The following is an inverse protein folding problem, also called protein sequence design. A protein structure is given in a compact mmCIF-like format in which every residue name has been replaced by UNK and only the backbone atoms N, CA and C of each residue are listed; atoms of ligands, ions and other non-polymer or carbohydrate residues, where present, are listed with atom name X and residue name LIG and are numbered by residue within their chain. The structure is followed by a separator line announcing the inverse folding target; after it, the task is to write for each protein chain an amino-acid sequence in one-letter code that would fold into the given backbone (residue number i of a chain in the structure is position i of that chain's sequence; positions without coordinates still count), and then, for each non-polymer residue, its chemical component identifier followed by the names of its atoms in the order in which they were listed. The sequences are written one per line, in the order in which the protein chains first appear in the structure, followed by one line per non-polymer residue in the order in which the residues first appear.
data_IF_355698591369
#
_entry.id   IF_355698591369
#
_cell.length_a   1.000
_cell.length_b   1.000
_cell.length_c   1.000
_cell.angle_alpha   90.00
_cell.angle_beta   90.00
_cell.angle_gamma   90.00
#
_symmetry.space_group_name_H-M   'P 1'
#
loop_
_entity.id
_entity.type
_entity.pdbx_description
1 polymer ?
#
# COMPACT_ATOMS: atom_id res chain seq x y z
N UNK A 1 -1.50 -27.68 5.92
CA UNK A 1 -1.43 -26.53 5.11
C UNK A 1 -0.25 -25.85 4.99
N UNK A 2 0.96 -25.46 4.12
CA UNK A 2 1.70 -24.95 4.58
C UNK A 2 1.78 -22.97 4.91
N UNK A 3 2.45 -22.97 5.73
CA UNK A 3 2.26 -21.52 6.18
C UNK A 3 2.94 -20.85 5.05
N UNK A 4 2.22 -19.72 4.94
CA UNK A 4 2.48 -18.43 3.55
C UNK A 4 4.19 -18.07 3.98
N UNK A 5 4.96 -18.27 5.30
CA UNK A 5 5.72 -18.16 5.67
C UNK A 5 7.14 -18.62 4.68
N UNK A 6 6.88 -19.77 4.32
CA UNK A 6 8.34 -20.64 3.47
C UNK A 6 8.34 -20.11 2.65
N UNK A 7 7.62 -19.14 1.90
CA UNK A 7 8.03 -18.52 0.70
C UNK A 7 8.43 -17.78 0.92
N UNK A 8 8.89 -16.69 1.84
CA UNK A 8 9.73 -16.23 1.90
C UNK A 8 10.46 -15.93 3.04
N UNK A 9 11.09 -17.29 3.14
CA UNK A 9 12.31 -17.49 4.05
C UNK A 9 13.74 -16.96 3.67
N UNK A 10 13.81 -16.94 3.12
CA UNK A 10 15.31 -16.26 2.37
C UNK A 10 14.87 -14.72 2.72
N UNK A 11 14.46 -13.86 2.09
CA UNK A 11 13.96 -12.82 2.49
C UNK A 11 13.97 -12.52 4.24
N UNK A 12 13.24 -13.51 4.78
CA UNK A 12 13.40 -13.02 5.94
C UNK A 12 14.85 -13.41 6.62
N UNK A 13 15.33 -13.98 6.07
CA UNK A 13 17.11 -14.24 6.80
C UNK A 13 17.80 -12.93 5.89
N UNK A 14 17.46 -12.53 4.83
CA UNK A 14 18.32 -11.37 4.55
C UNK A 14 17.93 -10.39 5.55
N UNK A 15 16.42 -10.21 6.50
CA UNK A 15 16.50 -9.41 6.98
C UNK A 15 16.95 -9.50 8.69
N UNK A 16 16.99 -10.57 8.86
CA UNK A 16 18.03 -11.24 10.16
C UNK A 16 19.26 -10.83 9.40
N UNK A 17 19.68 -10.97 8.86
CA UNK A 17 21.39 -10.62 8.73
C UNK A 17 21.79 -8.98 8.61
N UNK A 18 20.56 -8.50 8.16
CA UNK A 18 20.98 -7.07 7.58
C UNK A 18 20.69 -6.49 9.38
N UNK A 19 19.59 -7.11 10.02
CA UNK A 19 19.39 -5.93 11.48
C UNK A 19 20.61 -6.65 12.61
N UNK A 20 21.37 -7.70 12.26
CA UNK A 20 22.35 -8.17 13.36
C UNK A 20 23.65 -7.10 12.43
N UNK A 21 23.96 -6.80 11.40
CA UNK A 21 24.77 -5.61 11.04
C UNK A 21 24.64 -4.23 11.23
N UNK A 22 23.32 -3.91 11.73
CA UNK A 22 23.19 -2.78 12.00
C UNK A 22 22.72 -2.55 13.37
N UNK A 23 23.20 -1.27 14.49
CA UNK A 23 22.38 -0.86 15.50
C UNK A 23 21.51 -0.47 15.74
N UNK A 24 20.96 0.12 14.78
CA UNK A 24 19.88 0.73 14.60
C UNK A 24 18.73 -0.42 14.27
N UNK A 25 19.05 -2.18 13.97
CA UNK A 25 17.90 -2.89 13.24
C UNK A 25 17.83 -2.42 11.60
N UNK A 26 16.82 -3.31 11.26
CA UNK A 26 16.08 -3.14 9.94
C UNK A 26 14.66 -3.25 9.90
N UNK A 27 14.29 -2.77 8.88
CA UNK A 27 12.88 -2.57 8.75
C UNK A 27 12.56 -3.18 7.74
N UNK A 28 11.17 -4.12 7.03
CA UNK A 28 10.70 -4.27 6.02
C UNK A 28 8.95 -3.97 6.03
N UNK A 29 8.47 -4.27 5.05
CA UNK A 29 7.12 -4.03 4.72
C UNK A 29 7.24 -5.48 3.84
N UNK A 30 6.21 -6.29 4.18
CA UNK A 30 5.70 -7.66 3.91
C UNK A 30 4.21 -7.26 3.58
N UNK A 31 3.61 -7.77 2.01
CA UNK A 31 2.09 -7.61 1.86
C UNK A 31 2.12 -9.13 1.55
N UNK A 32 0.99 -9.95 2.46
CA UNK A 32 0.99 -10.96 1.94
C UNK A 32 -0.56 -11.20 3.07
N UNK A 33 -1.18 -12.37 3.21
CA UNK A 33 -2.22 -13.15 3.58
C UNK A 33 -2.23 -13.70 5.09
N UNK A 34 -1.84 -12.78 5.81
CA UNK A 34 -1.61 -13.01 7.36
C UNK A 34 -3.14 -13.32 8.09
N UNK A 35 -2.96 -14.15 9.08
CA UNK A 35 -3.32 -14.10 10.03
C UNK A 35 -5.12 -15.19 9.96
N UNK A 36 -5.96 -15.10 10.37
CA UNK A 36 -7.43 -16.31 10.22
C UNK A 36 -8.20 -15.88 9.40
N UNK A 37 -8.38 -14.51 8.82
CA UNK A 37 -8.84 -14.10 7.83
C UNK A 37 -8.26 -14.21 6.15
N UNK A 38 -7.23 -14.02 6.19
CA UNK A 38 -6.13 -14.46 4.85
C UNK A 38 -6.45 -13.52 4.13
N UNK A 39 -6.90 -11.93 4.44
CA UNK A 39 -6.87 -11.06 3.60
C UNK A 39 -5.90 -10.25 3.39
N UNK A 40 -5.26 -10.12 2.09
CA UNK A 40 -3.78 -9.55 1.64
C UNK A 40 -4.01 -7.99 2.41
N UNK A 41 -2.74 -8.28 3.17
CA UNK A 41 -2.50 -6.34 3.59
C UNK A 41 -0.97 -6.39 3.89
N UNK A 42 -0.66 -4.92 3.50
CA UNK A 42 1.07 -4.99 4.20
C UNK A 42 1.33 -4.60 5.64
N UNK A 43 2.27 -5.14 6.03
CA UNK A 43 2.30 -5.31 7.52
C UNK A 43 4.13 -4.86 7.46
N UNK A 44 4.24 -4.13 8.32
CA UNK A 44 5.64 -3.50 9.27
C UNK A 44 5.98 -4.71 10.51
N UNK A 45 7.74 -5.19 9.73
CA UNK A 45 8.18 -5.64 10.37
C UNK A 45 9.72 -4.52 11.03
N UNK A 46 9.67 -4.56 11.79
CA UNK A 46 11.31 -3.57 12.12
C UNK A 46 11.83 -4.80 13.13
N UNK A 47 13.15 -5.33 13.03
CA UNK A 47 13.59 -6.31 13.62
C UNK A 47 15.24 -5.31 14.33
N UNK A 48 15.29 -5.68 15.77
CA UNK A 48 16.67 -4.75 16.47
C UNK A 48 17.50 -6.17 16.58
N UNK A 49 18.58 -5.75 16.88
CA UNK A 49 19.94 -6.60 17.38
C UNK A 49 19.64 -6.36 18.83
N UNK A 50 19.95 -7.69 19.18
CA UNK A 50 19.88 -8.16 20.77
C UNK A 50 21.51 -8.58 20.92
N UNK A 51 22.02 -7.60 21.88
CA UNK A 51 23.62 -7.72 22.19
C UNK A 51 24.18 -8.35 23.80
N UNK A 52 24.65 -9.25 23.85
CA UNK A 52 25.30 -9.14 25.15
C UNK A 52 26.50 -8.25 25.86
N UNK A 53 26.63 -8.42 26.82
CA UNK A 53 27.43 -7.46 28.25
C UNK A 53 28.81 -6.85 26.99
N UNK A 54 29.42 -8.02 26.08
CA UNK A 54 30.74 -7.38 25.57
C UNK A 54 30.00 -7.09 23.94
N UNK A 55 28.85 -7.11 23.51
CA UNK A 55 28.81 -6.42 22.26
C UNK A 55 28.20 -7.15 21.12
N UNK A 56 28.32 -8.04 21.56
CA UNK A 56 27.96 -9.58 20.37
C UNK A 56 26.96 -9.75 20.41
N UNK A 57 26.43 -9.63 18.77
CA UNK A 57 25.27 -9.82 18.57
C UNK A 57 24.42 -11.40 19.03
N UNK A 58 23.53 -11.87 20.24
CA UNK A 58 23.11 -12.80 20.27
C UNK A 58 21.74 -13.29 19.10
N UNK A 59 21.51 -12.58 18.46
CA UNK A 59 19.96 -12.59 17.94
C UNK A 59 19.15 -11.52 17.43
N UNK A 60 18.31 -11.74 17.24
CA UNK A 60 17.35 -10.15 16.94
C UNK A 60 15.79 -10.37 17.95
N UNK A 61 15.30 -9.51 18.23
CA UNK A 61 13.57 -9.14 18.06
C UNK A 61 13.03 -8.73 16.86
N UNK A 62 12.01 -9.07 16.92
CA UNK A 62 10.93 -8.43 16.14
C UNK A 62 9.40 -8.44 16.28
N UNK A 63 8.61 -7.05 16.05
CA UNK A 63 7.05 -7.28 16.55
C UNK A 63 6.78 -6.99 14.32
N UNK A 64 5.37 -7.34 14.54
CA UNK A 64 4.81 -7.38 13.30
C UNK A 64 3.19 -6.27 13.79
N UNK A 65 3.11 -5.38 12.65
CA UNK A 65 2.32 -4.49 12.94
C UNK A 65 1.36 -4.15 11.78
N UNK A 66 -0.05 -4.22 11.35
CA UNK A 66 -0.44 -3.56 10.04
C UNK A 66 0.44 -2.77 9.72
N UNK A 67 0.99 -2.18 8.58
CA UNK A 67 1.23 -1.29 8.20
C UNK A 67 -0.02 -0.06 7.96
N UNK A 68 -0.17 0.98 8.62
CA UNK A 68 -1.38 2.08 8.39
C UNK A 68 -0.07 3.30 7.30
N UNK A 69 -0.28 3.36 6.54
CA UNK A 69 0.59 4.49 6.04
C UNK A 69 -0.54 5.87 5.85
N UNK A 70 0.57 6.83 6.24
CA UNK A 70 -0.15 8.25 6.17
C UNK A 70 -0.05 9.09 5.36
N UNK A 71 -0.82 9.11 4.33
CA UNK A 71 -0.64 9.62 2.76
C UNK A 71 -0.05 11.02 3.17
N UNK A 72 1.27 11.82 2.06
CA UNK A 72 2.10 12.65 2.30
C UNK A 72 1.32 13.76 2.02
N UNK A 73 -0.14 13.48 1.67
CA UNK A 73 -1.26 14.67 1.65
C UNK A 73 -2.17 15.09 3.18
N UNK A 74 -2.10 13.95 3.48
CA UNK A 74 -2.94 13.57 4.70
C UNK A 74 -2.27 13.83 5.89
N UNK A 75 -0.85 14.25 5.81
CA UNK A 75 0.28 14.74 6.91
C UNK A 75 0.53 15.87 6.60
N UNK A 76 0.23 16.70 5.83
CA UNK A 76 0.08 18.19 5.89
C UNK A 76 -0.68 18.73 5.72
N UNK A 77 -2.40 17.86 5.61
CA UNK A 77 -3.41 18.52 5.80
C UNK A 77 -4.94 18.66 7.29
N UNK A 78 -3.67 17.40 7.93
CA UNK A 78 -4.67 17.01 8.76
C UNK A 78 -4.12 16.45 10.20
N UNK A 79 -2.89 15.77 9.81
CA UNK A 79 -2.59 15.04 10.93
C UNK A 79 -3.42 13.82 12.03
N UNK A 80 -4.08 13.51 10.72
CA UNK A 80 -4.51 12.73 11.02
C UNK A 80 -3.98 11.33 10.29
N UNK A 81 -3.70 9.98 11.29
CA UNK A 81 -3.30 8.66 10.62
C UNK A 81 -4.52 8.10 9.55
N UNK A 82 -4.27 8.49 8.01
CA UNK A 82 -4.67 7.71 7.39
C UNK A 82 -4.43 6.01 7.35
N UNK A 83 -5.88 5.57 7.00
CA UNK A 83 -5.69 3.80 7.19
C UNK A 83 -5.53 3.54 5.67
N UNK A 84 -4.83 3.10 5.10
CA UNK A 84 -5.39 1.98 3.63
C UNK A 84 -6.70 1.15 4.14
N UNK A 85 -7.69 1.53 3.01
CA UNK A 85 -8.40 0.13 2.87
C UNK A 85 -8.30 -0.44 2.06
N UNK A 86 -8.73 -1.80 1.66
CA UNK A 86 -8.76 -2.75 0.49
C UNK A 86 -9.76 -3.26 -0.22
N UNK A 87 -11.44 -2.28 0.87
CA UNK A 87 -12.59 -2.71 0.33
C UNK A 87 -13.10 -1.29 -0.12
N UNK A 88 -13.55 -0.72 -1.22
CA UNK A 88 -14.31 0.27 -1.23
C UNK A 88 -14.86 0.94 -0.34
N UNK A 89 -14.85 2.15 0.29
CA UNK A 89 -15.49 2.36 0.88
C UNK A 89 -17.13 3.02 0.59
N UNK A 90 -17.21 2.98 -0.96
CA UNK A 90 -18.67 3.43 -1.35
C UNK A 90 -18.58 1.96 -2.52
N UNK A 91 -20.41 1.96 -3.26
CA UNK A 91 -20.26 0.97 -3.62
C UNK A 91 -20.83 1.03 -5.34
N UNK A 92 -20.81 2.64 -5.52
CA UNK A 92 -21.07 3.21 -7.08
C UNK A 92 -20.16 2.65 -8.28
N UNK A 93 -18.60 2.47 -7.88
CA UNK A 93 -17.86 1.57 -8.93
C UNK A 93 -17.53 0.56 -9.06
N UNK A 94 -17.37 0.12 -10.44
CA UNK A 94 -16.24 -1.39 -10.68
C UNK A 94 -15.23 -1.08 -10.09
N UNK A 95 -15.33 -2.40 -10.18
CA UNK A 95 -13.27 -2.57 -10.06
C UNK A 95 -12.11 -2.15 -10.99
N UNK A 96 -13.14 -1.83 -12.44
CA UNK A 96 -11.92 -0.91 -13.56
C UNK A 96 -12.33 0.11 -13.08
N UNK A 97 -13.20 1.17 -13.12
CA UNK A 97 -13.49 2.78 -12.31
C UNK A 97 -12.66 2.44 -11.13
N UNK A 98 -12.83 2.37 -10.00
CA UNK A 98 -12.00 2.55 -8.89
C UNK A 98 -10.25 2.08 -9.33
N UNK A 99 -9.93 1.31 -9.97
CA UNK A 99 -8.57 1.70 -10.50
C UNK A 99 -8.03 2.53 -11.31
N UNK A 100 -8.88 3.14 -12.36
CA UNK A 100 -8.68 4.71 -12.73
C UNK A 100 -8.70 5.65 -11.91
N UNK A 101 -9.86 5.89 -11.01
CA UNK A 101 -9.71 6.90 -9.78
C UNK A 101 -8.49 6.72 -9.06
N UNK A 102 -7.92 5.70 -8.52
CA UNK A 102 -6.83 4.90 -7.45
C UNK A 102 -5.41 6.19 -8.79
N UNK A 103 -5.23 6.00 -9.49
CA UNK A 103 -3.82 6.35 -10.73
C UNK A 103 -4.28 7.80 -10.92
N UNK A 104 -6.04 8.60 -11.01
CA UNK A 104 -6.24 9.86 -11.11
C UNK A 104 -5.64 10.94 -10.15
N UNK A 105 -6.19 10.23 -8.81
CA UNK A 105 -5.95 11.06 -8.10
C UNK A 105 -4.27 10.89 -7.39
N UNK A 106 -3.65 10.48 -7.86
CA UNK A 106 -2.30 10.83 -7.72
C UNK A 106 -1.96 11.73 -8.58
N UNK A 107 -2.54 11.97 -9.88
CA UNK A 107 -2.45 13.49 -10.88
C UNK A 107 -1.93 12.68 -11.64
N UNK A 108 -1.88 11.11 -12.16
CA UNK A 108 -1.35 10.58 -13.20
C UNK A 108 -2.02 11.47 -14.36
N UNK A 109 -1.52 11.20 -15.25
CA UNK A 109 -1.94 11.35 -17.01
C UNK A 109 -2.90 10.60 -17.55
N UNK A 110 -3.48 10.68 -18.27
CA UNK A 110 -4.99 9.29 -18.92
C UNK A 110 -3.92 8.62 -19.91
N UNK A 111 -2.68 8.90 -20.19
CA UNK A 111 -1.62 8.28 -21.00
C UNK A 111 -0.61 6.93 -19.82
N UNK A 112 -0.43 7.94 -19.19
CA UNK A 112 0.47 7.02 -17.64
C UNK A 112 -0.57 5.82 -17.19
N UNK A 113 -1.90 6.60 -16.67
CA UNK A 113 -3.10 5.27 -16.50
C UNK A 113 -3.00 4.36 -17.27
N UNK A 114 -3.38 4.69 -18.94
CA UNK A 114 -3.34 3.57 -20.03
C UNK A 114 -2.16 2.77 -19.88
N UNK A 115 -1.52 3.34 -20.34
CA UNK A 115 -0.18 2.47 -19.89
C UNK A 115 -0.04 1.20 -18.89
N UNK A 116 -0.29 1.82 -17.54
CA UNK A 116 -0.10 0.82 -16.06
C UNK A 116 -1.67 -0.26 -16.44
N UNK A 117 -2.47 0.33 -16.91
CA UNK A 117 -3.70 -0.64 -17.21
C UNK A 117 -3.99 -1.44 -18.22
N UNK A 118 -3.00 -1.07 -19.11
CA UNK A 118 -2.63 -1.64 -20.50
C UNK A 118 -4.21 -1.28 -21.30
N UNK A 119 -4.34 -0.16 -21.52
CA UNK A 119 -5.39 0.16 -22.05
C UNK A 119 -5.11 1.53 -23.24
N UNK A 120 -5.98 1.57 -24.38
CA UNK A 120 -5.97 3.09 -24.76
C UNK A 120 -5.92 4.30 -24.41
N UNK A 121 -5.26 5.46 -24.02
CA UNK A 121 -5.40 6.62 -23.92
C UNK A 121 -6.74 6.90 -24.07
N UNK A 122 -7.46 7.13 -25.17
CA UNK A 122 -8.74 7.37 -25.45
C UNK A 122 -10.25 6.54 -24.49
N UNK A 123 -9.79 5.34 -24.45
CA UNK A 123 -10.67 4.72 -23.43
C UNK A 123 -10.28 4.84 -22.07
N UNK A 124 -9.12 5.41 -21.83
CA UNK A 124 -8.97 6.34 -20.22
C UNK A 124 -9.83 7.25 -20.05
N UNK A 125 -9.70 8.27 -21.07
CA UNK A 125 -10.44 9.47 -21.05
C UNK A 125 -11.58 8.85 -21.02
N UNK A 126 -12.73 8.53 -21.60
CA UNK A 126 -13.88 7.96 -21.81
C UNK A 126 -14.43 7.56 -20.70
N UNK A 127 -13.72 7.17 -19.82
CA UNK A 127 -13.75 6.35 -18.92
C UNK A 127 -14.19 7.43 -17.49
N UNK A 128 -12.89 8.43 -17.55
CA UNK A 128 -13.11 9.56 -16.77
C UNK A 128 -14.19 10.03 -16.63
N UNK A 129 -14.37 10.96 -17.98
CA UNK A 129 -16.28 11.82 -18.19
C UNK A 129 -17.00 10.68 -17.64
N UNK A 130 -17.54 9.62 -17.85
CA UNK A 130 -18.36 8.80 -16.71
C UNK A 130 -17.94 8.84 -15.32
N UNK A 131 -17.17 8.80 -14.80
CA UNK A 131 -16.80 8.75 -13.13
C UNK A 131 -16.88 9.89 -13.33
N UNK A 132 -17.06 11.02 -13.98
CA UNK A 132 -17.40 12.73 -13.83
C UNK A 132 -18.60 12.75 -13.85
N UNK A 133 -19.38 12.55 -14.57
CA UNK A 133 -20.42 12.26 -14.72
C UNK A 133 -21.29 11.88 -13.37
N UNK A 134 -20.59 10.60 -13.43
CA UNK A 134 -21.76 9.39 -12.25
C UNK A 134 -21.63 10.23 -10.84
N UNK A 135 -20.47 11.50 -10.49
CA UNK A 135 -20.32 11.84 -9.14
C UNK A 135 -20.20 13.29 -9.27
N UNK A 136 -21.22 13.70 -10.64
CA UNK A 136 -21.35 15.59 -10.55
C UNK A 136 -20.23 16.34 -10.60
N UNK A 137 -18.81 15.69 -10.95
CA UNK A 137 -17.73 16.29 -10.91
C UNK A 137 -16.86 16.93 -12.62
N UNK A 138 -16.63 18.11 -12.38
CA UNK A 138 -16.20 18.13 -13.69
C UNK A 138 -14.87 18.94 -13.91
N UNK A 139 -14.09 18.34 -13.17
CA UNK A 139 -12.18 18.45 -12.99
C UNK A 139 -11.97 17.39 -12.05
N UNK A 140 -10.79 17.21 -12.31
CA UNK A 140 -10.00 16.26 -11.19
C UNK A 140 -9.69 16.63 -10.57
N UNK A 141 -9.85 17.86 -9.80
CA UNK A 141 -9.82 18.55 -8.34
C UNK A 141 -11.06 18.50 -7.75
N UNK A 142 -11.91 18.05 -8.48
CA UNK A 142 -13.27 17.81 -8.03
C UNK A 142 -13.59 16.62 -7.20
N UNK A 143 -12.99 15.75 -8.53
CA UNK A 143 -13.07 14.34 -7.88
C UNK A 143 -11.92 14.02 -6.74
N UNK A 144 -10.58 14.78 -6.71
CA UNK A 144 -9.96 14.59 -5.54
C UNK A 144 -10.84 15.04 -4.24
N UNK A 145 -11.49 16.23 -3.95
CA UNK A 145 -12.35 16.25 -3.23
C UNK A 145 -13.30 15.39 -3.03
N UNK A 146 -14.29 15.01 -3.74
CA UNK A 146 -14.92 13.93 -3.53
C UNK A 146 -14.45 12.32 -2.96
N UNK A 147 -13.22 12.06 -4.04
CA UNK A 147 -12.47 11.17 -2.81
C UNK A 147 -12.17 11.18 -1.58
N UNK A 148 -12.07 12.25 -1.38
CA UNK A 148 -11.44 12.72 0.55
C UNK A 148 -12.92 12.77 1.37
N UNK A 149 -13.76 13.14 0.58
CA UNK A 149 -14.95 13.27 1.63
C UNK A 149 -15.60 11.66 1.30
N UNK A 150 -15.16 10.96 0.39
CA UNK A 150 -16.53 9.43 0.57
C UNK A 150 -15.18 8.35 1.22
N UNK A 151 -13.71 8.97 1.51
CA UNK A 151 -12.93 8.05 1.94
C UNK A 151 -11.90 6.81 0.97
N UNK A 152 -12.61 7.75 -0.58
CA UNK A 152 -11.56 6.74 -1.49
C UNK A 152 -10.83 7.39 -1.38
N UNK A 153 -9.93 8.23 -0.93
CA UNK A 153 -8.30 8.27 -1.18
C UNK A 153 -7.54 7.76 -0.50
N UNK A 154 -8.20 6.52 0.81
CA UNK A 154 -7.97 6.02 1.36
C UNK A 154 -7.69 4.27 0.59
N UNK A 155 -8.47 4.18 -0.37
CA UNK A 155 -8.68 3.04 -1.03
C UNK A 155 -7.27 2.64 -1.98
N UNK A 156 -7.43 1.73 -1.28
CA UNK A 156 -5.72 0.97 -2.35
C UNK A 156 -6.36 -0.46 -3.32
N UNK A 157 -6.64 -0.63 -4.99
CA UNK A 157 -7.25 -2.22 -5.61
C UNK A 157 -6.15 -3.16 -5.01
N UNK A 158 -6.45 -3.91 -4.60
CA UNK A 158 -5.95 -5.07 -4.53
C UNK A 158 -4.78 -5.46 -5.31
N UNK A 159 -5.10 -5.23 -6.71
CA UNK A 159 -4.04 -5.42 -8.04
C UNK A 159 -3.04 -4.68 -7.80
N UNK A 160 -2.75 -3.51 -7.18
CA UNK A 160 -1.89 -2.70 -7.46
C UNK A 160 -0.62 -3.14 -6.27
N UNK A 161 -1.17 -3.78 -5.24
CA UNK A 161 -0.80 -4.71 -4.33
C UNK A 161 0.13 -5.69 -4.31
N UNK A 162 1.55 -5.56 -4.50
CA UNK A 162 2.56 -6.45 -4.86
C UNK A 162 2.54 -7.32 -3.53
N UNK A 163 2.46 -8.98 -3.41
CA UNK A 163 2.74 -9.46 -2.83
C UNK A 163 4.26 -9.91 -2.59
N UNK A 164 4.86 -10.02 -1.34
CA UNK A 164 6.42 -9.99 -1.42
C UNK A 164 6.84 -9.17 -0.48
N UNK A 165 8.05 -9.52 0.19
CA UNK A 165 8.68 -8.90 0.88
C UNK A 165 9.30 -7.30 0.31
N UNK A 166 9.23 -5.64 1.27
CA UNK A 166 9.68 -4.51 0.22
C UNK A 166 10.91 -4.36 1.59
N UNK A 167 12.27 -4.62 1.04
CA UNK A 167 13.22 -3.98 1.81
C UNK A 167 13.57 -2.24 1.83
N UNK A 168 13.52 -1.51 2.73
CA UNK A 168 14.08 -0.19 2.93
C UNK A 168 15.42 0.43 3.29
N UNK A 169 16.47 -0.74 2.64
CA UNK A 169 17.93 0.06 2.77
C UNK A 169 18.85 -0.46 1.40
#
# INVERSE_FOLDING_TARGET
MPCSWSEYSDDFKAHDRKAEQSREGAEIIVTSSFGRERVLSPWYFPKFPIYNQNGKVLGTVFFGKKFNFISICDFFNSLKPSVITLTPPVDDFSERELDIIFYAIQKMTAKEIAEKLSLSNRTIENRLRFIYDKVGCHSLKDLIEYCHTSGLSHYVPKKVLREGVNFFW
#
